data_IF_300335665303
#
_entry.id   IF_300335665303
#
_cell.length_a   1.000
_cell.length_b   1.000
_cell.length_c   1.000
_cell.angle_alpha   90.00
_cell.angle_beta   90.00
_cell.angle_gamma   90.00
#
_symmetry.space_group_name_H-M   'P 1'
#
loop_
_entity.id
_entity.type
_entity.pdbx_description
1 polymer ?
#
# COMPACT_ATOMS: atom_id res chain seq x y z
N UNK A 1 -4.28 -6.71 51.93
CA UNK A 1 -4.82 -5.70 51.71
C UNK A 1 -4.81 -5.29 50.56
N UNK A 2 -3.73 -4.58 50.62
CA UNK A 2 -2.82 -3.69 49.08
C UNK A 2 -2.80 -4.42 47.95
N UNK A 3 -1.93 -6.16 48.49
CA UNK A 3 -1.53 -7.27 46.93
C UNK A 3 -2.83 -7.63 46.69
N UNK A 4 -4.12 -7.87 47.07
CA UNK A 4 -5.61 -8.29 46.30
C UNK A 4 -5.52 -7.38 45.56
N UNK A 5 -5.79 -5.98 46.29
CA UNK A 5 -6.52 -4.77 45.13
C UNK A 5 -5.41 -4.62 44.58
N UNK A 6 -3.69 -4.56 44.11
CA UNK A 6 -3.36 -4.41 43.08
C UNK A 6 -3.57 -5.54 41.97
N UNK A 7 -3.46 -6.85 42.39
CA UNK A 7 -3.45 -8.02 41.25
C UNK A 7 -5.42 -7.87 40.63
N UNK A 8 -6.24 -7.63 41.30
CA UNK A 8 -7.61 -6.86 40.35
C UNK A 8 -7.36 -5.81 39.80
N UNK A 9 -7.06 -4.69 39.99
CA UNK A 9 -6.73 -3.79 39.36
C UNK A 9 -5.86 -4.53 37.96
N UNK A 10 -4.35 -5.17 37.84
CA UNK A 10 -4.00 -5.51 37.11
C UNK A 10 -4.51 -6.53 35.78
N UNK A 11 -5.16 -7.10 36.43
CA UNK A 11 -6.30 -8.04 36.11
C UNK A 11 -7.83 -7.66 35.12
N UNK A 12 -7.70 -6.81 35.79
CA UNK A 12 -9.25 -5.82 34.63
C UNK A 12 -8.40 -4.64 33.64
N UNK A 13 -6.95 -4.30 33.83
CA UNK A 13 -6.79 -3.98 32.77
C UNK A 13 -6.33 -4.68 31.57
N UNK A 14 -5.75 -6.01 32.27
CA UNK A 14 -5.13 -7.08 30.88
C UNK A 14 -6.69 -7.39 30.21
N UNK A 15 -7.81 -7.66 30.90
CA UNK A 15 -9.18 -8.15 30.47
C UNK A 15 -9.97 -7.18 29.15
N UNK A 16 -9.72 -5.57 29.52
CA UNK A 16 -10.07 -4.60 28.86
C UNK A 16 -8.66 -4.71 28.04
N UNK A 17 -8.18 -4.82 27.49
CA UNK A 17 -6.82 -4.70 26.41
C UNK A 17 -6.95 -5.73 25.47
N UNK A 18 -7.60 -7.19 26.09
CA UNK A 18 -7.90 -7.96 25.57
C UNK A 18 -9.24 -7.64 24.90
N UNK A 19 -10.51 -7.53 25.24
CA UNK A 19 -11.71 -7.01 24.90
C UNK A 19 -12.09 -6.13 23.56
N UNK A 20 -10.31 -5.39 23.86
CA UNK A 20 -10.58 -4.39 22.63
C UNK A 20 -10.05 -5.05 21.00
N UNK A 21 -8.90 -5.86 21.53
CA UNK A 21 -8.48 -6.65 20.42
C UNK A 21 -9.20 -7.80 19.99
N UNK A 22 -10.06 -8.10 20.74
CA UNK A 22 -11.51 -9.07 20.50
C UNK A 22 -12.06 -8.55 19.84
N UNK A 23 -12.66 -7.27 19.64
CA UNK A 23 -13.63 -6.40 19.12
C UNK A 23 -13.47 -5.76 18.45
N UNK A 24 -12.05 -5.98 17.56
CA UNK A 24 -11.24 -5.41 15.99
C UNK A 24 -12.58 -5.07 15.02
N UNK A 25 -13.98 -5.39 15.40
CA UNK A 25 -14.95 -4.75 14.79
C UNK A 25 -15.22 -3.68 14.85
N UNK A 26 -14.54 -2.79 15.63
CA UNK A 26 -14.31 -1.50 15.08
C UNK A 26 -12.99 -0.60 14.07
N UNK A 27 -12.52 -1.39 13.67
CA UNK A 27 -11.58 -0.87 12.33
C UNK A 27 -12.38 -1.79 10.72
N UNK A 28 -12.86 -1.32 10.27
CA UNK A 28 -13.25 -1.48 8.84
C UNK A 28 -12.09 -2.83 8.20
N UNK A 29 -12.35 -3.76 7.63
CA UNK A 29 -11.50 -4.27 7.02
C UNK A 29 -10.94 -3.11 5.56
N UNK A 30 -9.73 -3.05 5.26
CA UNK A 30 -9.52 -2.25 4.20
C UNK A 30 -9.80 -3.25 2.24
N UNK A 31 -10.05 -3.13 1.77
CA UNK A 31 -9.63 -3.19 0.40
C UNK A 31 -8.22 -3.37 -0.26
N UNK A 32 -8.25 -4.30 -0.63
CA UNK A 32 -7.09 -4.40 -1.07
C UNK A 32 -6.94 -5.21 -2.65
N UNK A 33 -6.11 -4.42 -3.87
CA UNK A 33 -5.95 -5.03 -5.22
C UNK A 33 -4.67 -5.03 -5.58
N UNK A 34 -4.37 -5.91 -6.22
CA UNK A 34 -2.80 -6.11 -6.75
C UNK A 34 -2.78 -6.77 -8.30
N UNK A 35 -1.53 -5.90 -8.44
CA UNK A 35 -1.20 -6.70 -10.10
C UNK A 35 0.51 -6.71 -9.97
N UNK A 36 1.07 -7.78 -10.67
CA UNK A 36 2.30 -7.54 -10.32
C UNK A 36 2.24 -8.34 -12.37
N UNK A 37 3.95 -7.68 -12.88
CA UNK A 37 3.92 -8.37 -14.16
C UNK A 37 5.76 -7.81 -14.14
N UNK A 38 6.10 -7.80 -15.23
CA UNK A 38 7.62 -7.84 -16.26
C UNK A 38 6.93 -6.12 -16.79
N UNK A 39 8.03 -4.75 -16.64
CA UNK A 39 7.95 -4.17 -17.26
C UNK A 39 9.10 -4.00 -18.06
N UNK A 40 9.41 -3.38 -18.83
CA UNK A 40 11.04 -2.70 -19.71
C UNK A 40 11.86 -1.94 -19.26
N UNK A 41 11.96 -1.82 -18.27
CA UNK A 41 13.14 -1.36 -17.48
C UNK A 41 14.50 -2.67 -17.42
N UNK A 42 15.01 -1.95 -17.57
CA UNK A 42 16.37 -3.02 -17.69
C UNK A 42 16.91 -3.02 -16.47
N UNK A 43 16.22 -2.70 -15.16
CA UNK A 43 16.89 -2.55 -14.00
C UNK A 43 15.99 -1.98 -12.98
N UNK A 44 15.75 -2.25 -11.59
CA UNK A 44 14.77 -2.24 -10.83
C UNK A 44 15.18 -0.03 -10.42
N UNK A 45 16.43 0.33 -10.57
CA UNK A 45 16.35 1.40 -10.59
C UNK A 45 15.58 2.37 -11.93
N UNK A 46 15.40 1.45 -12.95
CA UNK A 46 14.73 2.51 -14.06
C UNK A 46 13.21 1.79 -13.83
N UNK A 47 12.64 0.90 -12.96
CA UNK A 47 11.53 0.26 -13.23
C UNK A 47 10.68 1.53 -12.12
N UNK A 48 11.62 1.45 -10.95
CA UNK A 48 10.90 2.86 -9.90
C UNK A 48 10.81 4.01 -10.42
N UNK A 49 11.60 4.23 -11.69
CA UNK A 49 11.91 5.58 -12.25
C UNK A 49 10.62 5.79 -13.14
N UNK A 50 9.91 4.54 -13.65
CA UNK A 50 8.74 4.79 -14.38
C UNK A 50 7.21 4.78 -13.85
N UNK A 51 7.92 3.94 -12.24
CA UNK A 51 6.70 3.95 -11.75
C UNK A 51 5.97 5.54 -10.66
N UNK A 52 7.63 6.34 -10.60
CA UNK A 52 7.63 7.42 -10.01
C UNK A 52 6.45 8.40 -10.88
N UNK A 53 7.53 8.16 -12.67
CA UNK A 53 6.76 9.33 -13.53
C UNK A 53 5.38 8.98 -14.08
N UNK A 54 4.42 7.52 -14.01
CA UNK A 54 3.44 7.23 -13.59
C UNK A 54 2.71 8.02 -12.44
N UNK A 55 2.89 7.99 -11.24
CA UNK A 55 2.28 8.85 -10.39
C UNK A 55 1.97 9.71 -10.53
N UNK A 56 3.11 10.46 -10.76
CA UNK A 56 2.58 11.97 -11.55
C UNK A 56 1.65 11.94 -12.78
N UNK A 57 1.74 11.35 -13.61
CA UNK A 57 0.99 11.25 -15.12
C UNK A 57 -0.23 11.10 -14.80
N UNK A 58 -0.99 9.96 -13.48
CA UNK A 58 -2.17 9.74 -13.29
C UNK A 58 -2.51 10.42 -12.08
N UNK A 59 -2.26 11.54 -11.75
CA UNK A 59 -2.29 12.15 -10.20
C UNK A 59 -2.59 11.93 -9.29
N UNK A 60 -1.44 11.22 -8.93
CA UNK A 60 -1.28 10.82 -7.51
C UNK A 60 -1.33 11.66 -6.78
N UNK A 61 -1.53 11.88 -5.97
CA UNK A 61 -1.68 13.50 -4.50
C UNK A 61 -0.69 12.50 -3.68
N UNK A 62 0.20 13.89 -3.07
CA UNK A 62 1.33 13.22 -1.85
C UNK A 62 2.34 11.89 -2.09
N UNK A 63 2.76 12.00 -2.95
CA UNK A 63 3.94 11.33 -3.82
C UNK A 63 4.84 11.40 -3.41
N UNK A 64 5.24 9.94 -2.96
CA UNK A 64 6.57 9.72 -1.81
C UNK A 64 6.71 8.35 -2.37
N UNK A 65 8.57 8.36 -2.81
CA UNK A 65 9.55 7.86 -3.03
C UNK A 65 10.66 7.45 -2.66
N UNK A 66 11.16 6.01 -2.24
CA UNK A 66 12.27 5.64 -2.14
C UNK A 66 12.60 4.71 -2.57
N UNK A 67 13.92 3.69 -2.56
CA UNK A 67 14.86 2.72 -3.16
C UNK A 67 13.22 1.29 -2.95
N UNK A 68 12.28 1.85 -2.35
CA UNK A 68 11.42 0.45 -2.43
C UNK A 68 10.34 0.68 -2.83
N UNK A 69 9.65 1.78 -3.54
CA UNK A 69 8.69 2.26 -3.89
C UNK A 69 8.17 3.40 -3.99
N UNK A 70 6.95 3.64 -4.87
CA UNK A 70 6.76 4.78 -4.78
C UNK A 70 4.72 4.85 -4.77
N UNK A 71 4.36 5.58 -3.38
CA UNK A 71 2.98 5.54 -3.34
C UNK A 71 2.92 6.70 -2.98
N UNK A 72 1.62 7.05 -3.27
CA UNK A 72 0.23 8.14 -3.29
C UNK A 72 -0.87 7.82 -2.71
N UNK A 73 -1.78 8.72 -3.15
CA UNK A 73 -3.23 8.81 -3.00
C UNK A 73 -3.99 9.49 -4.22
N UNK A 74 -4.95 9.01 -4.66
CA UNK A 74 -6.04 9.37 -5.73
C UNK A 74 -7.64 8.91 -5.16
N UNK A 75 -8.35 9.83 -4.73
CA UNK A 75 -9.53 9.78 -4.55
C UNK A 75 -9.40 9.29 -3.24
N UNK A 76 -10.06 7.84 -2.57
CA UNK A 76 -9.96 7.77 -1.49
C UNK A 76 -9.16 6.24 -1.44
N UNK A 77 -8.28 6.03 -2.22
CA UNK A 77 -7.30 5.19 -2.19
C UNK A 77 -5.68 5.45 -1.78
N UNK A 78 -5.34 4.37 -2.03
CA UNK A 78 -3.87 4.73 -1.62
C UNK A 78 -3.51 3.25 -2.02
N UNK A 79 -1.77 3.99 -3.29
CA UNK A 79 -1.42 2.79 -4.42
C UNK A 79 -0.33 3.54 -4.25
N UNK A 80 0.75 2.18 -4.17
CA UNK A 80 2.04 1.89 -3.67
C UNK A 80 2.40 0.73 -4.84
N UNK A 81 3.32 1.32 -5.64
CA UNK A 81 3.87 0.67 -6.80
C UNK A 81 5.57 0.52 -6.27
N UNK A 82 5.86 -1.39 -6.35
CA UNK A 82 7.29 -1.48 -5.92
C UNK A 82 7.67 -1.92 -7.15
N UNK A 83 9.14 -2.33 -6.85
CA UNK A 83 9.78 -2.89 -8.01
C UNK A 83 10.53 -4.15 -7.03
N UNK A 84 11.09 -5.11 -8.40
CA UNK A 84 11.49 -6.31 -8.12
C UNK A 84 12.65 -6.38 -9.18
N UNK A 85 14.05 -6.04 -9.46
CA UNK A 85 13.76 -6.18 -10.87
C UNK A 85 13.54 -5.36 -11.89
N UNK A 86 13.13 -5.79 -12.75
CA UNK A 86 12.12 -5.11 -13.70
C UNK A 86 10.61 -5.30 -13.85
N UNK A 87 10.19 -6.19 -12.28
CA UNK A 87 9.15 -6.78 -11.57
C UNK A 87 8.42 -5.37 -11.22
N UNK A 88 7.16 -5.17 -11.72
CA UNK A 88 6.33 -4.35 -10.89
C UNK A 88 5.29 -4.81 -9.91
N UNK A 89 5.16 -4.34 -9.05
CA UNK A 89 4.00 -5.04 -8.15
C UNK A 89 3.46 -3.67 -7.29
N UNK A 90 2.21 -3.24 -8.47
CA UNK A 90 1.27 -2.38 -8.25
C UNK A 90 0.05 -3.14 -7.15
N UNK A 91 0.18 -2.08 -5.86
CA UNK A 91 -1.17 -2.28 -4.93
C UNK A 91 -1.88 -1.27 -4.38
N UNK A 92 -2.99 -1.88 -4.63
CA UNK A 92 -4.53 -0.24 -4.43
C UNK A 92 -5.01 -0.64 -2.96
N UNK A 93 -5.16 -0.10 -2.18
CA UNK A 93 -5.66 0.23 -0.85
C UNK A 93 -7.26 0.94 -0.43
N UNK A 94 -8.08 0.87 0.21
CA UNK A 94 -9.13 1.58 0.05
C UNK A 94 -10.41 1.04 1.03
N UNK A 95 -11.14 1.75 1.36
CA UNK A 95 -12.12 1.41 2.22
C UNK A 95 -12.97 -0.27 1.81
N UNK A 96 -13.16 -0.73 3.21
CA UNK A 96 -14.00 -1.97 2.63
C UNK A 96 -15.52 -1.57 1.96
N UNK A 97 -15.37 -1.90 1.04
CA UNK A 97 -16.76 -2.20 -0.54
C UNK A 97 -16.18 -1.17 -1.45
N UNK A 98 -14.81 -0.61 -1.50
CA UNK A 98 -14.62 0.19 -2.20
C UNK A 98 -13.44 -0.64 -3.61
N UNK A 99 -13.51 -0.41 -4.64
CA UNK A 99 -13.31 -1.31 -5.84
C UNK A 99 -12.11 -0.32 -6.74
N UNK A 100 -11.10 -0.71 -6.00
CA UNK A 100 -9.52 -0.26 -6.47
C UNK A 100 -9.02 -0.98 -7.62
N UNK A 101 -9.47 -1.80 -7.82
CA UNK A 101 -9.17 -2.41 -9.36
C UNK A 101 -8.62 -1.89 -10.61
N UNK A 102 -9.64 -1.03 -10.72
CA UNK A 102 -9.46 -0.15 -12.05
C UNK A 102 -8.30 0.52 -11.78
N UNK A 103 -8.23 1.48 -10.74
CA UNK A 103 -6.89 2.13 -10.88
C UNK A 103 -5.65 1.13 -10.31
N UNK A 104 -5.74 0.20 -10.00
CA UNK A 104 -4.32 -0.78 -9.65
C UNK A 104 -4.18 -1.00 -11.27
N UNK A 105 -5.07 -1.06 -12.12
CA UNK A 105 -4.90 -1.73 -13.60
C UNK A 105 -4.31 -0.58 -14.43
N UNK A 106 -4.89 0.74 -13.90
CA UNK A 106 -4.39 1.60 -14.24
C UNK A 106 -2.87 1.89 -14.17
N UNK A 107 -2.18 2.21 -13.31
CA UNK A 107 -1.13 2.08 -13.06
C UNK A 107 -0.23 1.16 -13.50
N UNK A 108 -0.55 -0.04 -13.29
CA UNK A 108 0.11 -1.45 -14.00
C UNK A 108 0.18 -1.35 -15.51
N UNK A 109 -0.94 -1.12 -15.72
CA UNK A 109 -0.94 -0.73 -17.21
C UNK A 109 -0.02 0.33 -17.60
N UNK A 110 0.06 1.53 -17.48
CA UNK A 110 0.84 2.57 -17.79
C UNK A 110 2.65 1.75 -17.29
N UNK A 111 2.86 1.71 -16.22
CA UNK A 111 4.15 1.07 -15.62
C UNK A 111 4.68 0.48 -16.80
N UNK A 112 3.76 -0.95 -17.29
CA UNK A 112 4.26 -2.12 -17.76
C UNK A 112 4.60 -1.57 -19.29
N UNK A 113 3.79 -0.34 -19.72
CA UNK A 113 3.81 0.44 -21.07
C UNK A 113 5.13 0.93 -21.51
N UNK A 114 5.73 1.59 -20.50
CA UNK A 114 6.62 2.54 -20.27
C UNK A 114 7.94 1.59 -21.35
N UNK A 115 8.71 2.68 -21.84
CA UNK A 115 9.62 2.09 -22.15
C UNK A 115 10.80 3.52 -22.49
N UNK A 116 12.16 3.03 -22.15
CA UNK A 116 13.41 3.73 -22.64
C UNK A 116 13.53 4.24 -24.04
N UNK A 117 13.52 5.26 -24.28
CA UNK A 117 13.36 5.90 -25.67
C UNK A 117 14.69 6.17 -26.03
N UNK A 118 15.42 6.25 -25.13
CA UNK A 118 16.90 7.66 -25.31
C UNK A 118 17.95 6.61 -24.30
N UNK A 119 17.74 4.97 -24.29
CA UNK A 119 18.79 4.53 -22.99
C UNK A 119 18.35 4.82 -21.57
N UNK A 120 17.88 3.91 -21.01
CA UNK A 120 17.85 4.29 -19.25
C UNK A 120 19.22 4.08 -18.71
#
# INVERSE_FOLDING_TARGET
>A
MLKKTFRNVAAISVAVSFAMLASGTSVPAASLFYFKGATKAPNERVCLSFARDQAGRHNLQNVKSDRLGVGGTRDNFFAVMTCVGNFVVVMVSGDTGTDGSPLARELFDAVTREACIDGC
#
